data_IF_566835533410
#
_entry.id   IF_566835533410
#
_cell.length_a   1.000
_cell.length_b   1.000
_cell.length_c   1.000
_cell.angle_alpha   90.00
_cell.angle_beta   90.00
_cell.angle_gamma   90.00
#
_symmetry.space_group_name_H-M   'P 1'
#
loop_
_entity.id
_entity.type
_entity.pdbx_description
1 polymer ?
#
# COMPACT_ATOMS: atom_id res chain seq x y z
N UNK A 1 -16.74 -18.74 8.97
CA UNK A 1 -17.70 -17.47 7.83
C UNK A 1 -17.81 -18.79 6.56
N UNK A 2 -18.97 -19.14 6.22
CA UNK A 2 -18.86 -20.45 5.41
C UNK A 2 -18.85 -19.25 3.47
N UNK A 3 -18.21 -19.62 3.21
CA UNK A 3 -17.40 -19.13 1.83
C UNK A 3 -18.67 -19.70 0.68
N UNK A 4 -18.72 -18.82 -0.35
CA UNK A 4 -19.17 -19.42 -1.50
C UNK A 4 -18.66 -20.00 -2.36
N UNK A 5 -18.72 -20.93 -3.07
CA UNK A 5 -17.97 -21.17 -4.19
C UNK A 5 -18.20 -21.69 -5.57
N UNK A 6 -17.20 -22.27 -6.39
CA UNK A 6 -17.63 -22.35 -7.64
C UNK A 6 -17.00 -21.60 -8.79
N UNK A 7 -15.67 -20.47 -8.51
CA UNK A 7 -15.19 -19.74 -9.29
C UNK A 7 -14.18 -20.21 -10.11
N UNK A 8 -14.68 -19.97 -11.35
CA UNK A 8 -13.59 -20.78 -12.27
C UNK A 8 -12.45 -20.18 -13.10
N UNK A 9 -11.48 -20.61 -13.24
CA UNK A 9 -10.10 -20.27 -13.89
C UNK A 9 -10.07 -19.86 -14.81
N UNK A 10 -9.55 -18.53 -15.04
CA UNK A 10 -9.45 -17.62 -16.88
C UNK A 10 -8.04 -18.35 -17.21
N UNK A 11 -8.01 -18.31 -18.79
CA UNK A 11 -6.96 -18.92 -19.58
C UNK A 11 -5.67 -18.15 -20.18
N UNK A 12 -6.20 -16.75 -19.83
CA UNK A 12 -5.48 -15.55 -19.71
C UNK A 12 -4.75 -14.86 -18.67
N UNK A 13 -3.12 -15.31 -18.82
CA UNK A 13 -3.04 -14.25 -17.60
C UNK A 13 -1.59 -13.05 -18.54
N UNK A 14 -2.80 -11.56 -18.52
CA UNK A 14 -2.05 -10.65 -19.28
C UNK A 14 -1.41 -9.62 -18.13
N UNK A 15 0.01 -9.02 -18.42
CA UNK A 15 0.29 -7.69 -17.14
C UNK A 15 -0.39 -6.50 -17.63
N UNK A 16 -1.31 -6.72 -18.80
CA UNK A 16 -1.67 -5.12 -19.05
C UNK A 16 -2.72 -4.79 -18.37
N UNK A 17 -3.29 -6.26 -18.05
CA UNK A 17 -5.04 -6.09 -17.30
C UNK A 17 -4.86 -5.73 -15.43
N UNK A 18 -3.59 -5.32 -15.18
CA UNK A 18 -3.22 -5.38 -13.66
C UNK A 18 -4.10 -3.75 -13.11
N UNK A 19 -4.85 -4.22 -12.20
CA UNK A 19 -6.00 -2.86 -12.02
C UNK A 19 -5.96 -3.27 -10.32
N UNK A 20 -4.80 -2.46 -9.17
CA UNK A 20 -4.45 -2.47 -8.15
C UNK A 20 -4.81 -1.20 -7.58
N UNK A 21 -5.24 -1.21 -6.31
CA UNK A 21 -4.95 0.48 -5.83
C UNK A 21 -3.50 0.85 -5.49
N UNK A 22 -2.88 2.46 -6.10
CA UNK A 22 -1.89 2.54 -5.45
C UNK A 22 -1.68 2.58 -3.65
N UNK A 23 -0.41 2.49 -3.12
CA UNK A 23 -0.15 2.77 -1.34
C UNK A 23 -0.65 4.38 -1.47
N UNK A 24 -0.01 4.91 -2.80
CA UNK A 24 -0.27 6.30 -2.67
C UNK A 24 -1.36 7.22 -3.28
N UNK A 25 -2.22 6.54 -3.06
CA UNK A 25 -3.82 7.18 -3.57
C UNK A 25 -4.48 7.86 -2.16
N UNK A 26 -5.15 9.08 -2.58
CA UNK A 26 -5.84 10.07 -1.70
C UNK A 26 -6.86 9.25 -1.29
N UNK A 27 -7.71 9.31 0.29
CA UNK A 27 -8.54 8.92 0.70
C UNK A 27 -9.92 9.02 -0.58
N UNK A 28 -10.42 9.97 -1.31
CA UNK A 28 -11.46 10.01 -2.72
C UNK A 28 -11.16 9.29 -3.48
N UNK A 29 -9.81 8.86 -3.98
CA UNK A 29 -8.99 7.94 -4.43
C UNK A 29 -9.40 6.73 -4.70
N UNK A 30 -8.54 5.94 -3.31
CA UNK A 30 -9.39 4.91 -2.61
C UNK A 30 -10.67 4.64 -2.70
N UNK A 31 -11.30 5.97 -2.01
CA UNK A 31 -12.78 5.02 -2.53
C UNK A 31 -13.22 5.14 -4.01
N UNK A 32 -13.25 5.99 -4.62
CA UNK A 32 -13.55 5.41 -5.97
C UNK A 32 -12.91 4.60 -6.84
N UNK A 33 -11.60 3.80 -6.45
CA UNK A 33 -11.05 2.70 -6.88
C UNK A 33 -12.39 1.28 -6.63
N UNK A 34 -11.94 1.19 -4.70
CA UNK A 34 -13.46 0.20 -4.16
C UNK A 34 -14.77 0.34 -5.01
N UNK A 35 -15.46 1.49 -5.41
CA UNK A 35 -16.77 2.06 -6.15
C UNK A 35 -16.26 0.93 -7.28
N UNK A 36 -15.50 0.99 -8.31
CA UNK A 36 -15.25 0.81 -9.28
C UNK A 36 -15.33 -0.79 -9.25
N UNK A 37 -15.35 -1.29 -8.18
CA UNK A 37 -14.83 -3.21 -7.85
C UNK A 37 -16.73 -3.54 -7.22
N UNK A 38 -17.86 -2.26 -7.08
CA UNK A 38 -18.91 -2.62 -6.76
C UNK A 38 -18.98 -2.51 -4.93
N UNK A 39 -17.47 -2.02 -4.41
CA UNK A 39 -17.38 -2.23 -2.77
C UNK A 39 -17.47 -0.89 -2.27
N UNK A 40 -18.28 -0.93 -1.01
CA UNK A 40 -18.66 0.51 -0.14
C UNK A 40 -17.47 1.10 0.48
N UNK A 41 -17.67 2.22 1.25
CA UNK A 41 -16.56 2.60 2.03
C UNK A 41 -16.77 1.55 3.08
N UNK A 42 -17.35 1.02 3.94
CA UNK A 42 -17.68 0.03 4.98
C UNK A 42 -16.32 -0.93 4.25
N UNK A 43 -16.83 -1.52 3.33
CA UNK A 43 -16.14 -2.63 2.80
C UNK A 43 -14.61 -2.15 2.75
N UNK A 44 -14.23 -1.33 2.08
CA UNK A 44 -13.04 -0.52 2.15
C UNK A 44 -12.16 -0.12 3.07
N UNK A 45 -12.56 0.39 3.71
CA UNK A 45 -12.11 0.31 5.51
C UNK A 45 -11.87 -1.03 6.17
N UNK A 46 -12.62 -1.89 5.71
CA UNK A 46 -12.82 -3.29 6.47
C UNK A 46 -11.64 -3.94 5.89
N UNK A 47 -11.66 -3.67 4.69
CA UNK A 47 -10.28 -4.39 3.87
C UNK A 47 -8.99 -4.21 4.38
N UNK A 48 -9.08 -2.73 4.25
CA UNK A 48 -7.75 -2.32 4.72
C UNK A 48 -7.45 -2.55 5.98
N UNK A 49 -8.12 -3.22 6.73
CA UNK A 49 -7.64 -3.80 7.83
C UNK A 49 -6.56 -4.88 8.28
N UNK A 50 -6.72 -5.45 6.77
CA UNK A 50 -5.76 -6.17 6.31
C UNK A 50 -4.23 -6.17 6.51
N UNK A 51 -3.82 -4.81 6.51
CA UNK A 51 -2.74 -4.41 6.92
C UNK A 51 -2.38 -4.59 8.59
N UNK A 52 -3.59 -5.58 9.07
CA UNK A 52 -2.92 -5.38 10.47
C UNK A 52 -1.50 -6.16 10.92
N UNK A 53 -1.16 -7.32 9.49
CA UNK A 53 -0.71 -8.14 9.78
C UNK A 53 0.45 -8.07 8.37
N UNK A 54 1.26 -8.77 8.73
CA UNK A 54 2.67 -8.67 6.78
C UNK A 54 3.50 -8.21 7.66
N UNK A 55 4.26 -7.37 5.89
CA UNK A 55 5.09 -6.02 6.05
C UNK A 55 4.88 -5.69 5.26
N UNK A 56 5.46 -4.34 4.54
CA UNK A 56 5.44 -3.21 3.17
C UNK A 56 6.92 -3.27 3.22
N UNK A 57 7.53 -2.99 1.65
CA UNK A 57 8.69 -2.88 1.42
C UNK A 57 8.81 -1.44 1.32
N UNK A 58 10.11 -0.57 1.32
CA UNK A 58 10.40 0.45 1.84
C UNK A 58 10.11 2.15 0.33
N UNK A 59 10.15 1.05 -0.62
CA UNK A 59 9.49 1.22 -2.01
C UNK A 59 7.99 1.78 -1.98
N UNK A 60 7.44 1.46 -1.22
CA UNK A 60 5.89 1.63 -1.60
C UNK A 60 5.43 2.54 -0.79
N UNK A 61 6.25 3.25 0.17
CA UNK A 61 6.29 4.58 1.32
C UNK A 61 7.21 5.36 1.39
N UNK A 62 8.38 5.35 0.59
CA UNK A 62 9.60 6.19 0.73
C UNK A 62 9.20 7.43 0.38
N UNK A 63 8.20 8.16 -0.06
CA UNK A 63 7.81 9.35 -0.41
C UNK A 63 7.35 10.26 0.49
N UNK A 64 6.73 9.27 1.39
CA UNK A 64 6.02 10.28 3.04
C UNK A 64 7.50 10.13 4.17
N UNK A 65 8.78 9.70 3.57
CA UNK A 65 9.91 9.88 4.63
C UNK A 65 10.73 11.04 4.02
N UNK A 66 10.63 11.55 2.85
CA UNK A 66 11.47 12.18 1.89
C UNK A 66 10.47 12.72 0.75
N UNK A 67 10.13 13.83 0.83
CA UNK A 67 9.20 14.69 -0.27
C UNK A 67 10.45 15.69 -0.99
N UNK A 68 9.91 15.86 -1.93
CA UNK A 68 10.92 16.86 -3.18
C UNK A 68 11.17 18.08 -1.87
N UNK A 69 10.66 18.59 -1.40
CA UNK A 69 11.04 19.81 -0.84
C UNK A 69 11.63 19.65 1.06
N UNK A 70 12.04 17.68 0.80
CA UNK A 70 13.06 18.07 2.02
C UNK A 70 12.67 17.71 3.28
N UNK A 71 10.74 17.90 3.46
CA UNK A 71 10.05 17.25 4.83
C UNK A 71 9.65 15.85 4.53
N UNK A 72 9.63 15.46 6.09
CA UNK A 72 8.13 14.08 6.26
C UNK A 72 7.09 14.60 6.17
N UNK A 73 6.52 13.49 6.04
CA UNK A 73 4.81 13.52 5.89
C UNK A 73 4.49 14.19 6.71
N UNK A 74 3.65 15.02 7.33
CA UNK A 74 3.19 15.63 8.99
C UNK A 74 2.28 14.69 9.56
N UNK A 75 1.76 13.87 8.86
CA UNK A 75 0.90 13.27 9.47
C UNK A 75 1.24 11.80 10.45
N UNK A 76 2.24 11.57 9.78
CA UNK A 76 3.17 10.45 10.27
C UNK A 76 4.09 10.78 11.81
N UNK A 77 3.59 9.60 13.02
CA UNK A 77 4.27 10.08 13.64
C UNK A 77 5.53 10.12 14.13
N UNK A 78 6.59 10.92 14.24
CA UNK A 78 7.68 11.59 14.49
C UNK A 78 8.44 10.19 14.82
N UNK A 79 8.42 9.88 15.81
CA UNK A 79 9.44 9.00 16.20
C UNK A 79 9.44 7.55 15.20
N UNK A 80 7.78 7.13 15.08
CA UNK A 80 7.78 6.02 13.75
C UNK A 80 8.81 6.48 12.22
N UNK A 81 8.48 7.90 12.11
CA UNK A 81 9.43 8.40 10.83
C UNK A 81 11.11 8.26 11.05
N UNK A 82 11.26 8.80 11.94
CA UNK A 82 12.64 8.16 12.86
C UNK A 82 13.59 6.87 12.55
N UNK A 83 12.38 6.26 13.05
CA UNK A 83 12.40 5.01 13.14
C UNK A 83 12.64 4.25 11.27
N UNK A 84 11.27 4.69 10.51
CA UNK A 84 11.50 3.95 9.35
C UNK A 84 12.48 4.68 8.46
N UNK A 85 13.42 5.90 8.44
CA UNK A 85 14.55 6.85 7.80
C UNK A 85 15.58 5.94 8.08
N UNK A 86 15.87 5.38 9.46
CA UNK A 86 16.67 4.48 9.98
C UNK A 86 17.25 3.09 9.01
N UNK A 87 16.04 2.54 9.27
CA UNK A 87 15.78 1.01 8.38
C UNK A 87 15.70 1.24 7.06
N UNK A 88 14.84 2.30 6.76
CA UNK A 88 15.15 2.66 4.87
C UNK A 88 16.28 2.81 4.13
N UNK A 89 16.64 3.62 4.98
CA UNK A 89 18.26 4.09 4.54
C UNK A 89 17.87 5.03 3.54
N UNK A 90 18.80 5.74 3.34
CA UNK A 90 18.92 7.13 2.35
C UNK A 90 19.98 6.71 1.41
N UNK A 91 20.58 6.14 1.84
CA UNK A 91 21.90 5.62 0.66
C UNK A 91 21.91 4.18 -0.10
N UNK A 92 21.63 4.07 -1.59
CA UNK A 92 22.05 3.70 -2.36
C UNK A 92 23.11 2.23 -2.36
N UNK A 93 22.71 1.63 -1.64
CA UNK A 93 23.52 0.24 -2.08
C UNK A 93 21.87 -0.28 -2.50
N UNK A 94 21.30 -0.01 -3.87
CA UNK A 94 20.06 -0.84 -4.30
C UNK A 94 20.00 -2.25 -4.75
N UNK A 95 20.16 -3.04 -4.47
CA UNK A 95 20.15 -4.27 -4.23
C UNK A 95 19.07 -4.88 -3.49
N UNK A 96 18.77 -4.32 -2.37
CA UNK A 96 17.71 -4.45 -1.87
C UNK A 96 16.62 -3.91 -1.19
N UNK A 97 15.38 -3.81 -1.62
CA UNK A 97 14.78 -3.34 -0.74
C UNK A 97 13.84 -3.66 0.08
N UNK A 98 14.51 -3.01 1.65
CA UNK A 98 13.87 -3.80 2.81
C UNK A 98 12.47 -3.51 2.99
N UNK A 99 12.24 -4.59 4.13
CA UNK A 99 10.57 -4.81 4.41
C UNK A 99 10.23 -4.11 6.23
N UNK A 100 9.40 -3.92 6.17
CA UNK A 100 9.03 -2.79 7.54
C UNK A 100 7.71 -3.54 8.10
N UNK A 101 7.83 -3.81 9.25
CA UNK A 101 6.76 -4.34 10.23
C UNK A 101 6.58 -5.91 10.36
#
# INVERSE_FOLDING_TARGET
VQRPTGRRDDLLSDPSLVNLPSPSFSIPGALQFFATKGLTLADMVTLLGAHTIGFAHCSVFQNRLTNVRGGEDPTMDPVLAATLVQICGLDREALSDPRVF
#
